data_IF_511327179883
#
_entry.id   IF_511327179883
#
_cell.length_a   1.000
_cell.length_b   1.000
_cell.length_c   1.000
_cell.angle_alpha   90.00
_cell.angle_beta   90.00
_cell.angle_gamma   90.00
#
_symmetry.space_group_name_H-M   'P 1'
#
loop_
_entity.id
_entity.type
_entity.pdbx_description
1 polymer ?
#
# COMPACT_ATOMS: atom_id res chain seq x y z
N UNK A 1 -0.12 -21.46 8.08
CA UNK A 1 -1.47 -20.75 7.77
C UNK A 1 -0.89 -19.63 7.19
N UNK A 2 -1.46 -19.29 5.71
CA UNK A 2 -1.14 -18.98 4.91
C UNK A 2 -1.79 -17.61 4.36
N UNK A 3 -1.55 -16.82 4.61
CA UNK A 3 -3.13 -15.35 3.78
C UNK A 3 -3.19 -14.22 4.70
N UNK A 4 -2.28 -14.09 5.89
CA UNK A 4 -2.41 -13.01 6.63
C UNK A 4 -1.75 -11.67 6.71
N UNK A 5 -0.42 -11.51 5.30
CA UNK A 5 0.30 -10.28 4.98
C UNK A 5 -0.69 -9.93 4.11
N UNK A 6 -1.26 -10.57 3.00
CA UNK A 6 -2.60 -9.84 1.95
C UNK A 6 -3.65 -8.96 2.50
N UNK A 7 -3.87 -9.80 3.48
CA UNK A 7 -4.99 -9.43 4.81
C UNK A 7 -4.80 -8.45 5.57
N UNK A 8 -3.80 -7.87 6.21
CA UNK A 8 -3.42 -6.30 7.07
C UNK A 8 -2.86 -5.74 6.32
N UNK A 9 -2.28 -5.67 5.23
CA UNK A 9 -1.93 -5.08 3.99
C UNK A 9 -3.31 -4.22 3.45
N UNK A 10 -4.51 -5.14 3.23
CA UNK A 10 -5.49 -4.79 2.63
C UNK A 10 -6.17 -3.91 4.06
N UNK A 11 -6.46 -4.44 5.00
CA UNK A 11 -6.89 -4.06 6.22
C UNK A 11 -6.34 -2.62 6.76
N UNK A 12 -4.96 -2.37 6.86
CA UNK A 12 -4.15 -0.92 7.30
C UNK A 12 -4.77 -0.12 5.69
N UNK A 13 -5.04 -0.43 4.54
CA UNK A 13 -5.31 0.38 3.46
C UNK A 13 -6.87 1.09 3.54
N UNK A 14 -7.51 0.13 3.91
CA UNK A 14 -9.12 0.03 3.98
C UNK A 14 -8.96 1.05 5.34
N UNK A 15 -8.60 0.24 6.35
CA UNK A 15 -8.69 1.42 7.58
C UNK A 15 -8.00 2.77 7.83
N UNK A 16 -6.93 2.91 6.48
CA UNK A 16 -6.41 4.30 6.46
C UNK A 16 -7.70 5.21 5.43
N UNK A 17 -8.09 4.45 4.47
CA UNK A 17 -9.28 4.93 3.72
C UNK A 17 -10.58 5.72 4.35
N UNK A 18 -11.18 4.66 5.14
CA UNK A 18 -12.25 4.80 6.16
C UNK A 18 -12.07 6.01 7.59
N UNK A 19 -10.42 5.95 7.92
CA UNK A 19 -10.26 6.84 8.61
C UNK A 19 -10.26 8.43 7.72
N UNK A 20 -9.67 8.28 6.61
CA UNK A 20 -9.47 9.66 6.27
C UNK A 20 -10.45 10.15 5.58
N UNK A 21 -11.36 9.25 5.15
CA UNK A 21 -12.73 9.24 4.27
C UNK A 21 -13.64 9.97 5.85
N UNK A 22 -13.75 9.36 6.58
CA UNK A 22 -14.55 9.82 7.70
C UNK A 22 -13.82 11.30 8.09
N UNK A 23 -12.58 11.49 8.42
CA UNK A 23 -11.86 13.01 8.84
C UNK A 23 -12.36 14.07 7.89
N UNK A 24 -12.13 13.61 6.90
CA UNK A 24 -12.41 14.84 6.00
C UNK A 24 -14.35 14.86 5.33
N UNK A 25 -14.93 14.20 5.85
CA UNK A 25 -16.62 13.92 6.00
C UNK A 25 -16.88 14.92 7.24
N UNK A 26 -16.23 14.54 8.25
CA UNK A 26 -16.38 15.29 9.92
C UNK A 26 -15.98 16.45 9.61
N UNK A 27 -15.10 17.06 9.38
CA UNK A 27 -14.38 18.11 9.00
C UNK A 27 -14.25 18.54 7.32
N UNK A 28 -15.19 18.95 6.86
CA UNK A 28 -14.69 19.36 5.83
C UNK A 28 -14.49 20.31 5.04
N UNK A 29 -13.25 20.43 5.13
CA UNK A 29 -12.69 22.16 4.40
C UNK A 29 -13.41 22.69 3.17
N UNK A 30 -13.30 23.54 2.55
CA UNK A 30 -13.78 24.20 1.49
C UNK A 30 -13.02 23.74 0.52
N UNK A 31 -13.44 23.08 -0.85
CA UNK A 31 -13.09 22.52 -1.73
C UNK A 31 -11.40 23.38 -2.73
N UNK A 32 -12.08 25.05 -2.77
CA UNK A 32 -10.60 25.71 -3.24
C UNK A 32 -9.69 25.47 -1.99
N UNK A 33 -10.04 25.83 -1.19
CA UNK A 33 -8.83 25.61 -0.07
C UNK A 33 -8.27 24.30 -0.05
N UNK A 34 -8.94 23.80 0.01
CA UNK A 34 -8.23 22.06 -0.38
C UNK A 34 -7.15 21.78 -1.14
N UNK A 35 -7.83 22.36 -2.73
CA UNK A 35 -6.85 22.35 -3.80
C UNK A 35 -5.95 23.21 -3.57
N UNK A 36 -5.82 24.11 -3.06
CA UNK A 36 -4.88 25.47 -2.85
C UNK A 36 -3.56 24.32 -1.73
N UNK A 37 -3.64 24.23 -0.79
CA UNK A 37 -3.18 23.57 0.20
C UNK A 37 -2.35 22.23 -0.14
N UNK A 38 -3.51 21.76 -0.96
CA UNK A 38 -2.89 20.36 -1.44
C UNK A 38 -1.48 21.22 -2.93
N UNK A 39 -1.40 22.06 -3.67
CA UNK A 39 -0.79 22.65 -4.40
C UNK A 39 0.88 23.28 -3.65
N UNK A 40 0.03 24.40 -2.24
CA UNK A 40 1.22 25.12 -1.67
C UNK A 40 1.63 24.37 -0.76
N UNK A 41 1.05 23.68 0.35
CA UNK A 41 0.68 22.44 0.82
C UNK A 41 2.29 21.58 0.85
N UNK A 42 2.40 20.59 -0.49
CA UNK A 42 3.02 19.79 -0.85
C UNK A 42 4.73 19.59 -0.58
N UNK A 43 4.78 20.40 -1.31
CA UNK A 43 6.66 21.18 -1.17
C UNK A 43 7.21 21.14 0.58
N UNK A 44 6.64 21.96 0.88
CA UNK A 44 6.97 22.36 2.28
C UNK A 44 6.48 21.12 3.22
N UNK A 45 5.04 20.48 3.08
CA UNK A 45 4.60 19.38 3.66
C UNK A 45 5.97 18.23 3.80
N UNK A 46 6.48 17.98 2.04
CA UNK A 46 7.57 16.83 1.58
C UNK A 46 8.59 17.18 3.25
N UNK A 47 9.11 18.57 2.62
CA UNK A 47 10.77 18.86 3.51
C UNK A 47 10.58 18.44 5.26
N UNK A 48 9.39 19.17 5.25
CA UNK A 48 9.37 19.26 6.75
C UNK A 48 8.93 17.86 7.29
N UNK A 49 8.07 16.82 6.49
CA UNK A 49 7.93 15.31 6.43
C UNK A 49 9.25 14.41 6.50
N UNK A 50 9.86 14.93 6.19
CA UNK A 50 11.30 14.32 5.25
C UNK A 50 12.11 14.19 6.68
N UNK A 51 12.21 15.36 7.07
CA UNK A 51 13.30 15.69 8.98
C UNK A 51 12.02 15.09 9.83
N UNK A 52 11.42 14.98 10.11
CA UNK A 52 10.12 14.39 11.03
C UNK A 52 10.44 13.23 10.92
N UNK A 53 10.23 12.05 9.91
CA UNK A 53 10.37 11.06 9.59
C UNK A 53 11.39 10.29 9.65
N UNK A 54 12.49 10.88 9.09
CA UNK A 54 14.01 10.25 9.72
C UNK A 54 13.78 9.88 10.76
N UNK A 55 13.66 10.70 11.63
CA UNK A 55 13.82 10.28 13.44
C UNK A 55 12.53 9.33 13.90
N UNK A 56 11.34 9.83 13.48
CA UNK A 56 10.18 8.85 14.04
C UNK A 56 10.36 7.40 12.98
N UNK A 57 11.35 7.52 12.43
CA UNK A 57 11.21 6.11 11.73
C UNK A 57 12.55 5.10 11.68
N UNK A 58 13.65 6.16 12.53
CA UNK A 58 14.56 5.53 12.87
C UNK A 58 14.20 4.92 14.34
N UNK A 59 13.54 5.49 15.48
CA UNK A 59 12.92 5.13 16.71
C UNK A 59 12.00 3.76 16.10
N UNK A 60 11.09 4.00 15.28
CA UNK A 60 10.19 2.87 14.81
C UNK A 60 11.23 1.79 14.41
N UNK A 61 12.26 1.82 13.37
CA UNK A 61 12.72 0.80 13.16
C UNK A 61 13.69 0.13 14.27
N UNK A 62 14.10 0.75 14.86
CA UNK A 62 14.67 -0.26 16.31
C UNK A 62 13.47 -0.59 17.24
N UNK A 63 12.89 -0.02 17.56
CA UNK A 63 11.26 -0.76 18.32
C UNK A 63 10.95 -2.15 17.70
N UNK A 64 10.68 -1.46 16.03
CA UNK A 64 10.36 -3.20 15.77
C UNK A 64 11.82 -4.10 15.40
N UNK A 65 12.81 -3.50 15.02
CA UNK A 65 13.63 -4.84 14.71
C UNK A 65 14.04 -5.10 16.39
N UNK A 66 14.31 -5.10 17.63
CA UNK A 66 14.23 -5.66 18.80
C UNK A 66 12.76 -6.71 18.49
N UNK A 67 11.39 -6.12 17.99
CA UNK A 67 10.99 -7.28 17.87
C UNK A 67 10.96 -8.40 16.94
N UNK A 68 12.17 -7.87 15.94
CA UNK A 68 12.09 -8.44 14.54
C UNK A 68 13.18 -10.17 14.70
N UNK A 69 13.71 -9.56 15.69
CA UNK A 69 14.88 -11.09 15.98
C UNK A 69 14.32 -11.74 17.00
N UNK A 70 13.23 -11.28 17.33
CA UNK A 70 12.89 -12.97 18.16
C UNK A 70 11.42 -13.75 17.65
N UNK A 71 10.65 -12.73 16.93
CA UNK A 71 9.62 -13.79 16.55
C UNK A 71 9.73 -12.81 14.58
N UNK A 72 9.87 -12.28 14.39
CA UNK A 72 9.64 -11.89 12.41
C UNK A 72 10.75 -12.71 12.08
N UNK A 73 11.57 -13.21 11.99
CA UNK A 73 12.72 -13.97 11.04
C UNK A 73 11.79 -15.18 10.29
N UNK A 74 11.65 -15.88 10.88
CA UNK A 74 10.94 -17.22 10.74
C UNK A 74 9.17 -16.58 10.15
N UNK A 75 8.80 -15.49 10.54
CA UNK A 75 7.23 -15.17 10.00
C UNK A 75 7.51 -14.25 8.01
N UNK A 76 8.86 -13.60 8.28
CA UNK A 76 9.38 -12.79 6.87
C UNK A 76 10.03 -14.31 6.26
N UNK A 77 10.36 -15.24 6.10
CA UNK A 77 11.03 -16.21 5.58
C UNK A 77 10.01 -16.75 4.66
N UNK A 78 9.16 -17.51 5.85
CA UNK A 78 7.65 -18.16 5.52
C UNK A 78 7.15 -17.14 4.61
N UNK A 79 6.74 -15.43 4.93
CA UNK A 79 5.75 -15.02 3.64
C UNK A 79 6.71 -14.34 2.53
N UNK A 80 8.24 -14.16 1.93
CA UNK A 80 8.79 -14.00 1.15
C UNK A 80 8.57 -15.26 0.50
N UNK A 81 8.81 -16.78 1.18
CA UNK A 81 8.33 -17.91 0.19
C UNK A 81 6.97 -18.11 -0.42
N UNK A 82 6.04 -17.79 0.66
CA UNK A 82 4.35 -17.89 -0.28
C UNK A 82 3.72 -16.88 -1.10
N UNK A 83 5.31 -15.21 -0.95
CA UNK A 83 4.74 -13.92 -2.01
C UNK A 83 5.24 -14.41 -3.73
N UNK A 84 6.60 -15.30 -3.23
CA UNK A 84 6.82 -15.99 -4.59
C UNK A 84 6.08 -16.91 -5.56
N UNK A 85 5.76 -17.84 -4.90
CA UNK A 85 4.95 -18.48 -5.52
C UNK A 85 3.47 -18.15 -5.43
N UNK A 86 2.67 -17.32 -4.67
CA UNK A 86 1.62 -16.43 -5.33
C UNK A 86 1.92 -15.75 -6.34
N UNK A 87 2.78 -15.37 -6.62
CA UNK A 87 3.35 -14.01 -7.85
C UNK A 87 3.40 -14.67 -9.02
N UNK A 88 3.38 -16.16 -9.02
CA UNK A 88 3.87 -17.01 -10.47
C UNK A 88 2.38 -17.22 -10.82
N UNK A 89 1.43 -17.54 -9.36
CA UNK A 89 -0.27 -17.77 -10.33
C UNK A 89 -0.65 -16.71 -10.64
N UNK A 90 0.15 -15.78 -9.88
CA UNK A 90 -1.33 -14.06 -10.14
C UNK A 90 -0.47 -14.14 -11.55
N UNK A 91 1.08 -14.28 -12.33
CA UNK A 91 1.36 -13.81 -13.68
C UNK A 91 0.43 -14.93 -14.63
N UNK A 92 0.69 -15.99 -14.22
CA UNK A 92 -0.17 -16.95 -15.31
C UNK A 92 -1.54 -16.64 -15.71
N UNK A 93 -2.22 -15.91 -14.34
CA UNK A 93 -3.42 -15.69 -14.27
C UNK A 93 -3.72 -13.94 -15.60
N UNK A 94 -2.91 -13.04 -14.86
CA UNK A 94 -2.58 -12.13 -15.65
C UNK A 94 -2.35 -12.76 -17.21
N UNK A 95 -1.62 -13.59 -17.48
CA UNK A 95 -1.35 -13.67 -19.11
C UNK A 95 -2.67 -14.57 -19.93
N UNK A 96 -3.27 -15.22 -18.62
CA UNK A 96 -4.67 -16.21 -19.37
C UNK A 96 -5.19 -14.44 -20.00
N UNK A 97 -5.73 -13.84 -18.80
CA UNK A 97 -6.64 -12.42 -19.00
C UNK A 97 -6.05 -11.84 -20.10
N UNK A 98 -4.96 -11.66 -20.41
CA UNK A 98 -4.16 -10.51 -21.51
C UNK A 98 -4.76 -11.25 -23.21
N UNK A 99 -4.53 -12.48 -23.39
CA UNK A 99 -4.48 -13.08 -24.27
C UNK A 99 -6.13 -13.34 -24.49
N UNK A 100 -7.26 -13.22 -23.36
CA UNK A 100 -8.11 -13.53 -24.08
C UNK A 100 -8.50 -11.71 -24.35
N UNK A 101 -8.51 -11.03 -23.50
CA UNK A 101 -8.63 -9.47 -23.63
C UNK A 101 -7.93 -9.47 -25.28
N UNK A 102 -6.91 -9.34 -25.57
CA UNK A 102 -6.41 -9.47 -27.08
C UNK A 102 -7.25 -10.17 -28.26
N UNK A 103 -7.84 -11.21 -27.58
CA UNK A 103 -8.28 -12.43 -28.76
C UNK A 103 -9.97 -11.69 -28.91
N UNK A 104 -10.49 -11.26 -27.74
CA UNK A 104 -11.41 -10.12 -28.14
C UNK A 104 -11.45 -8.96 -28.39
N UNK A 105 -10.41 -8.47 -28.21
CA UNK A 105 -10.33 -6.96 -29.17
C UNK A 105 -10.21 -7.47 -30.54
N UNK A 106 -9.34 -8.73 -31.30
CA UNK A 106 -9.10 -8.91 -32.04
C UNK A 106 -10.72 -9.03 -33.29
N UNK A 107 -11.26 -9.74 -32.64
CA UNK A 107 -12.61 -10.55 -32.91
C UNK A 107 -13.80 -8.67 -32.64
N UNK A 108 -13.62 -7.70 -31.95
CA UNK A 108 -14.33 -6.41 -32.50
C UNK A 108 -13.52 -5.97 -33.67
N UNK A 109 -12.14 -6.06 -34.03
CA UNK A 109 -12.19 -5.15 -35.42
C UNK A 109 -12.37 -5.76 -36.48
N UNK A 110 -13.23 -6.88 -36.63
CA UNK A 110 -13.95 -7.23 -37.62
C UNK A 110 -15.19 -6.61 -38.12
#
# INVERSE_FOLDING_TARGET
MSNNAGSTLLALLTGAAIGAGFGILYAPDKGSRTREKINDGYDEAKNNLKHKYENAAEELKHKISLFKQNNLQETYDEMLSNVSHKTEDVISFLEEKLASLKEQNAKLQK
#
